data_IF_334450427251
#
_entry.id   IF_334450427251
#
_cell.length_a   1.000
_cell.length_b   1.000
_cell.length_c   1.000
_cell.angle_alpha   90.00
_cell.angle_beta   90.00
_cell.angle_gamma   90.00
#
_symmetry.space_group_name_H-M   'P 1'
#
loop_
_entity.id
_entity.type
_entity.pdbx_description
1 polymer ?
#
# COMPACT_ATOMS: atom_id res chain seq x y z
N UNK A 1 -54.47 9.43 -65.41
CA UNK A 1 -54.16 10.64 -64.77
C UNK A 1 -53.22 10.62 -63.24
N UNK A 2 -52.31 11.34 -63.22
CA UNK A 2 -51.94 11.49 -61.71
C UNK A 2 -52.10 10.88 -60.65
N UNK A 3 -51.48 10.05 -60.05
CA UNK A 3 -50.62 10.36 -58.77
C UNK A 3 -49.62 9.89 -57.94
N UNK A 4 -48.21 10.63 -59.20
CA UNK A 4 -47.52 11.20 -58.02
C UNK A 4 -47.73 12.01 -56.85
N UNK A 5 -47.23 11.14 -55.59
CA UNK A 5 -47.21 12.40 -54.11
C UNK A 5 -47.19 11.18 -52.78
N UNK A 6 -47.44 9.82 -53.05
CA UNK A 6 -47.28 8.99 -51.34
C UNK A 6 -46.02 8.32 -51.27
N UNK A 7 -45.34 8.74 -52.01
CA UNK A 7 -44.12 7.93 -51.96
C UNK A 7 -43.09 8.44 -50.74
N UNK A 8 -42.86 10.21 -51.18
CA UNK A 8 -42.10 10.87 -50.14
C UNK A 8 -42.23 11.13 -48.70
N UNK A 9 -43.49 10.49 -48.06
CA UNK A 9 -43.60 10.85 -46.89
C UNK A 9 -43.45 9.71 -45.95
N UNK A 10 -42.77 8.54 -46.56
CA UNK A 10 -42.28 7.20 -45.66
C UNK A 10 -40.89 7.64 -45.55
N UNK A 11 -40.40 8.11 -46.33
CA UNK A 11 -38.54 8.36 -46.67
C UNK A 11 -38.42 9.37 -45.58
N UNK A 12 -39.22 10.34 -44.93
CA UNK A 12 -38.57 11.01 -44.14
C UNK A 12 -39.34 10.65 -42.78
N UNK A 13 -39.83 9.48 -42.26
CA UNK A 13 -40.26 8.92 -41.31
C UNK A 13 -39.39 7.98 -40.22
N UNK A 14 -38.41 7.41 -41.51
CA UNK A 14 -36.97 6.51 -41.26
C UNK A 14 -35.95 7.12 -40.77
N UNK A 15 -35.82 8.58 -40.93
CA UNK A 15 -35.06 9.49 -40.09
C UNK A 15 -34.81 10.15 -38.52
N UNK A 16 -36.20 9.81 -38.68
CA UNK A 16 -36.48 10.14 -37.09
C UNK A 16 -36.43 8.90 -35.79
N UNK A 17 -36.33 7.79 -35.75
CA UNK A 17 -36.19 7.16 -34.33
C UNK A 17 -34.61 6.02 -34.71
N UNK A 18 -33.44 6.59 -34.20
CA UNK A 18 -32.88 6.28 -33.58
C UNK A 18 -31.32 6.47 -33.39
N UNK A 19 -31.19 8.26 -32.70
CA UNK A 19 -29.88 8.19 -32.38
C UNK A 19 -29.89 7.21 -30.49
N UNK A 20 -29.52 5.77 -31.54
CA UNK A 20 -28.43 4.66 -30.61
C UNK A 20 -26.57 4.89 -31.23
N UNK A 21 -26.26 5.62 -30.25
CA UNK A 21 -24.61 5.39 -30.83
C UNK A 21 -24.71 4.47 -30.77
N UNK A 22 -23.68 3.63 -31.63
CA UNK A 22 -22.98 2.04 -31.30
C UNK A 22 -22.71 1.88 -30.85
N UNK A 23 -23.17 1.40 -30.03
CA UNK A 23 -21.95 0.83 -28.40
C UNK A 23 -21.55 -0.31 -29.43
N UNK A 24 -19.68 0.02 -29.42
CA UNK A 24 -18.84 -0.76 -29.72
C UNK A 24 -18.47 -1.69 -28.90
N UNK A 25 -18.82 -2.92 -28.64
CA UNK A 25 -18.38 -3.74 -27.32
C UNK A 25 -17.05 -3.99 -28.56
N UNK A 26 -16.06 -3.96 -28.19
CA UNK A 26 -14.90 -4.96 -28.46
C UNK A 26 -14.13 -5.45 -27.94
N UNK A 27 -14.71 -7.01 -27.84
CA UNK A 27 -13.69 -8.24 -27.82
C UNK A 27 -13.27 -8.21 -28.85
N UNK A 28 -11.91 -8.19 -29.27
CA UNK A 28 -11.46 -8.61 -30.36
C UNK A 28 -10.22 -9.65 -30.29
N UNK A 29 -10.45 -10.81 -30.53
CA UNK A 29 -10.09 -12.35 -30.35
C UNK A 29 -9.02 -12.05 -31.66
N UNK A 30 -7.80 -12.31 -31.75
CA UNK A 30 -6.48 -12.13 -32.80
C UNK A 30 -5.95 -13.51 -32.32
N UNK A 31 -6.47 -14.77 -34.32
CA UNK A 31 -5.40 -15.52 -34.40
C UNK A 31 -4.76 -15.22 -35.53
N UNK A 32 -3.20 -15.63 -34.83
CA UNK A 32 -1.95 -15.64 -35.47
C UNK A 32 -1.75 -16.42 -36.28
N UNK A 33 -1.76 -16.79 -37.40
CA UNK A 33 -1.51 -17.67 -38.79
C UNK A 33 0.25 -17.68 -38.45
N UNK A 34 0.37 -19.03 -37.70
CA UNK A 34 1.70 -19.62 -38.10
C UNK A 34 1.81 -20.21 -36.10
N UNK A 35 1.51 -21.63 -35.65
CA UNK A 35 1.70 -22.58 -34.77
C UNK A 35 1.51 -21.95 -33.51
N UNK A 36 0.85 -21.62 -32.76
CA UNK A 36 0.68 -22.15 -31.49
C UNK A 36 -0.57 -22.06 -30.84
N UNK A 37 -0.87 -23.34 -29.91
CA UNK A 37 -2.10 -23.54 -29.47
C UNK A 37 -3.02 -21.94 -29.35
N UNK A 38 -4.04 -21.52 -29.55
CA UNK A 38 -4.77 -20.46 -29.43
C UNK A 38 -5.15 -21.64 -27.76
N UNK A 39 -4.85 -21.04 -26.36
CA UNK A 39 -6.10 -21.06 -25.03
C UNK A 39 -5.73 -20.58 -24.33
N UNK A 40 -5.27 -18.81 -24.68
CA UNK A 40 -4.84 -17.92 -23.67
C UNK A 40 -6.76 -16.74 -23.63
N UNK A 41 -7.71 -17.13 -23.10
CA UNK A 41 -7.92 -15.73 -22.91
C UNK A 41 -7.49 -14.33 -22.25
N UNK A 42 -7.40 -13.34 -23.08
CA UNK A 42 -7.52 -12.25 -22.39
C UNK A 42 -8.07 -11.48 -22.70
N UNK A 43 -8.65 -11.14 -21.61
CA UNK A 43 -10.02 -9.56 -21.38
C UNK A 43 -9.10 -8.74 -20.34
N UNK A 44 -8.59 -7.29 -21.00
CA UNK A 44 -8.55 -6.53 -19.93
C UNK A 44 -9.11 -5.25 -20.50
N UNK A 45 -10.02 -4.36 -19.55
CA UNK A 45 -11.04 -3.76 -19.64
C UNK A 45 -10.18 -2.44 -18.29
N UNK A 46 -10.36 -1.16 -19.13
CA UNK A 46 -10.19 -0.03 -18.29
C UNK A 46 -11.84 0.34 -18.27
N UNK A 47 -12.23 0.36 -17.25
CA UNK A 47 -13.78 0.85 -16.68
C UNK A 47 -13.36 2.14 -15.77
N UNK A 48 -14.04 2.96 -15.77
CA UNK A 48 -14.18 4.13 -14.93
C UNK A 48 -14.78 4.09 -13.68
N UNK A 49 -14.70 5.25 -12.58
CA UNK A 49 -15.03 4.76 -11.57
C UNK A 49 -16.51 4.16 -10.97
N UNK A 50 -17.00 4.25 -12.10
CA UNK A 50 -18.28 3.44 -12.06
C UNK A 50 -18.60 2.29 -12.01
N UNK A 51 -17.98 1.73 -13.13
CA UNK A 51 -17.01 0.63 -13.84
C UNK A 51 -17.77 0.08 -15.24
N UNK A 52 -17.66 1.27 -15.78
CA UNK A 52 -18.61 1.32 -17.22
C UNK A 52 -17.30 0.76 -18.09
N UNK A 53 -17.04 0.66 -19.25
CA UNK A 53 -15.37 0.39 -20.60
C UNK A 53 -15.53 1.84 -20.88
N UNK A 54 -14.40 2.22 -20.67
CA UNK A 54 -14.34 3.09 -21.36
C UNK A 54 -13.36 3.12 -22.60
N UNK A 55 -14.06 3.78 -24.10
CA UNK A 55 -13.62 3.37 -25.34
C UNK A 55 -12.73 4.82 -25.28
N UNK A 56 -11.85 4.83 -26.71
CA UNK A 56 -11.60 5.94 -27.17
C UNK A 56 -11.76 7.37 -27.01
N UNK A 57 -11.67 7.88 -25.84
CA UNK A 57 -12.15 8.93 -25.48
C UNK A 57 -11.05 10.34 -24.92
N UNK A 58 -11.23 11.81 -25.48
CA UNK A 58 -10.90 13.27 -25.16
C UNK A 58 -12.00 13.30 -23.50
N UNK A 59 -11.14 13.19 -22.49
CA UNK A 59 -11.68 13.75 -21.53
C UNK A 59 -11.19 15.18 -21.40
N UNK A 60 -12.59 16.12 -20.76
CA UNK A 60 -12.50 17.37 -20.72
C UNK A 60 -12.52 17.67 -19.41
N UNK A 61 -11.16 18.23 -19.19
CA UNK A 61 -10.92 18.48 -17.59
C UNK A 61 -12.08 19.19 -16.71
N UNK A 62 -13.27 19.97 -17.19
CA UNK A 62 -14.43 20.20 -16.67
C UNK A 62 -13.99 21.55 -15.91
N UNK A 63 -12.87 21.51 -15.62
CA UNK A 63 -12.95 22.98 -14.57
C UNK A 63 -11.95 24.01 -15.14
N UNK A 64 -12.04 24.73 -14.70
CA UNK A 64 -10.74 26.25 -15.08
C UNK A 64 -9.59 25.97 -14.23
N UNK A 65 -8.80 25.62 -15.21
CA UNK A 65 -7.50 25.41 -14.72
C UNK A 65 -6.96 26.89 -13.88
N UNK A 66 -6.24 26.91 -13.09
CA UNK A 66 -5.75 28.05 -12.58
C UNK A 66 -4.21 27.71 -12.18
N UNK A 67 -3.38 28.77 -11.95
CA UNK A 67 -2.32 29.21 -11.86
C UNK A 67 -2.34 28.81 -9.89
N UNK A 68 -1.13 27.73 -9.65
CA UNK A 68 -1.26 27.55 -8.20
C UNK A 68 -1.78 26.89 -7.70
N UNK A 69 -2.88 26.15 -8.82
CA UNK A 69 -4.03 25.29 -7.73
C UNK A 69 -3.47 23.90 -6.98
N UNK A 70 -3.92 23.22 -6.43
CA UNK A 70 -3.90 22.05 -5.66
C UNK A 70 -3.77 21.27 -6.57
N UNK A 71 -3.75 19.92 -6.51
CA UNK A 71 -3.36 19.03 -7.43
C UNK A 71 -5.36 18.22 -7.45
N UNK A 72 -5.86 17.85 -8.48
CA UNK A 72 -6.98 17.33 -8.10
C UNK A 72 -7.20 15.91 -9.13
N UNK A 73 -7.84 15.28 -8.81
CA UNK A 73 -8.00 14.07 -9.42
C UNK A 73 -9.22 14.52 -10.94
N UNK A 74 -8.18 14.42 -11.58
CA UNK A 74 -8.66 14.82 -13.21
C UNK A 74 -10.09 13.45 -13.74
N UNK A 75 -9.06 11.97 -13.35
CA UNK A 75 -9.82 11.11 -14.15
C UNK A 75 -9.15 9.89 -13.25
N UNK A 76 -9.99 8.65 -12.91
CA UNK A 76 -9.60 7.69 -12.55
C UNK A 76 -10.35 6.58 -13.02
N UNK A 77 -9.52 4.84 -13.50
CA UNK A 77 -9.86 3.98 -13.87
C UNK A 77 -9.46 2.36 -13.20
N UNK A 78 -9.86 2.04 -13.59
CA UNK A 78 -9.28 0.32 -13.01
C UNK A 78 -8.79 -0.77 -14.38
N UNK A 79 -7.95 -1.26 -13.72
CA UNK A 79 -7.14 -2.48 -15.12
C UNK A 79 -7.67 -3.64 -14.57
N UNK A 80 -8.85 -4.24 -14.93
CA UNK A 80 -9.03 -5.49 -14.40
C UNK A 80 -8.74 -6.93 -15.07
N UNK A 81 -7.84 -8.33 -14.79
CA UNK A 81 -7.57 -9.10 -15.14
C UNK A 81 -7.68 -10.07 -14.93
N UNK A 82 -8.54 -10.17 -14.30
CA UNK A 82 -9.02 -11.64 -13.22
C UNK A 82 -9.77 -12.54 -14.56
N UNK A 83 -9.91 -11.99 -15.98
CA UNK A 83 -10.18 -13.28 -17.25
C UNK A 83 -9.14 -13.48 -18.05
N UNK A 84 -7.74 -12.79 -17.35
CA UNK A 84 -6.87 -12.61 -18.39
C UNK A 84 -5.88 -13.63 -17.50
N UNK A 85 -5.39 -14.81 -18.47
CA UNK A 85 -4.92 -15.99 -18.17
C UNK A 85 -3.34 -15.71 -18.54
N UNK A 86 -2.54 -14.91 -19.43
CA UNK A 86 -1.02 -14.42 -19.97
C UNK A 86 -0.86 -13.49 -19.15
N UNK A 87 0.93 -13.15 -18.90
CA UNK A 87 1.64 -12.05 -18.53
C UNK A 87 1.34 -11.13 -19.68
N UNK A 88 0.71 -9.90 -19.09
CA UNK A 88 0.97 -8.61 -19.86
C UNK A 88 1.44 -7.47 -19.29
N UNK A 89 1.79 -6.66 -19.98
CA UNK A 89 2.50 -5.32 -19.80
C UNK A 89 1.50 -3.71 -20.39
N UNK A 90 1.49 -2.95 -19.05
CA UNK A 90 0.66 -2.37 -19.86
C UNK A 90 1.52 -0.82 -19.84
N UNK A 91 1.04 -0.08 -21.51
CA UNK A 91 1.58 1.13 -21.21
C UNK A 91 0.88 2.49 -21.07
N UNK A 92 0.49 3.45 -20.53
CA UNK A 92 -0.38 4.45 -20.44
C UNK A 92 0.67 6.03 -21.30
N UNK A 93 -0.58 6.26 -22.69
CA UNK A 93 -0.25 7.10 -22.94
C UNK A 93 -0.96 8.47 -22.51
N UNK A 94 -0.41 9.21 -22.87
CA UNK A 94 -1.36 10.54 -22.96
C UNK A 94 -0.85 11.53 -23.99
N UNK A 95 -1.83 12.04 -24.92
CA UNK A 95 -1.50 12.60 -25.50
C UNK A 95 -2.23 13.86 -25.41
N UNK A 96 -1.58 15.05 -25.28
CA UNK A 96 -1.68 16.36 -25.04
C UNK A 96 -1.97 17.22 -26.22
N UNK A 97 -2.92 18.29 -26.34
CA UNK A 97 -3.59 19.25 -27.93
C UNK A 97 -3.69 20.30 -27.09
N UNK A 98 -4.02 21.15 -28.27
CA UNK A 98 -4.43 22.47 -28.05
C UNK A 98 -3.72 23.59 -27.29
N UNK A 99 -4.13 25.28 -27.64
CA UNK A 99 -2.75 25.67 -26.83
C UNK A 99 -2.73 26.16 -25.34
N UNK A 100 -3.48 25.05 -24.41
CA UNK A 100 -2.83 24.94 -23.13
C UNK A 100 -1.73 23.97 -23.02
N UNK A 101 -1.60 23.10 -24.43
CA UNK A 101 -1.13 22.19 -24.35
C UNK A 101 -0.02 22.32 -25.85
N UNK A 102 1.20 22.98 -25.75
CA UNK A 102 2.04 23.29 -27.11
C UNK A 102 2.64 22.65 -27.39
N UNK A 103 3.37 22.22 -28.80
CA UNK A 103 4.10 20.81 -28.75
C UNK A 103 5.69 21.30 -28.14
N UNK A 104 5.95 22.19 -27.86
CA UNK A 104 7.12 23.06 -27.66
C UNK A 104 7.29 22.13 -25.78
N UNK A 105 6.09 21.76 -25.78
CA UNK A 105 6.20 21.30 -24.15
C UNK A 105 5.80 22.41 -23.12
N UNK A 106 5.82 23.88 -23.16
CA UNK A 106 5.90 24.68 -22.65
C UNK A 106 5.07 24.62 -21.49
N UNK A 107 3.79 24.31 -21.51
CA UNK A 107 2.50 24.20 -20.49
C UNK A 107 2.65 24.10 -19.11
N UNK A 108 2.50 24.94 -18.32
CA UNK A 108 2.53 25.02 -17.39
C UNK A 108 1.40 24.13 -15.83
N UNK A 109 0.77 23.28 -17.33
CA UNK A 109 0.07 22.39 -16.10
C UNK A 109 0.95 20.74 -16.41
N UNK A 110 0.67 20.13 -14.88
CA UNK A 110 1.14 18.71 -15.03
C UNK A 110 0.43 18.24 -14.73
N UNK A 111 0.74 16.51 -14.97
CA UNK A 111 -0.19 14.86 -15.66
C UNK A 111 0.70 14.36 -14.21
N UNK A 112 0.07 13.65 -13.76
CA UNK A 112 1.10 12.64 -12.93
C UNK A 112 -0.04 11.19 -12.98
N UNK A 113 0.25 9.75 -13.06
CA UNK A 113 -0.48 8.86 -12.71
C UNK A 113 -0.43 8.44 -11.65
N UNK A 114 -1.08 8.14 -10.74
CA UNK A 114 -0.97 7.62 -9.79
C UNK A 114 -2.24 5.91 -9.43
N UNK A 115 -1.35 5.11 -8.88
CA UNK A 115 -1.86 3.37 -8.33
C UNK A 115 -1.90 3.29 -7.35
N UNK A 116 -3.52 2.92 -6.62
CA UNK A 116 -3.83 2.37 -5.57
C UNK A 116 -2.83 1.13 -4.75
N UNK A 117 -1.94 1.45 -3.85
CA UNK A 117 -1.56 0.55 -3.22
C UNK A 117 -1.77 0.46 -1.84
N UNK A 118 -2.43 -0.87 -1.78
CA UNK A 118 -3.25 -0.36 -0.18
C UNK A 118 -3.94 0.47 0.26
N UNK A 119 -3.51 0.96 1.33
CA UNK A 119 -4.14 2.40 1.37
C UNK A 119 -3.94 3.52 1.19
N UNK A 120 -3.16 3.61 0.08
CA UNK A 120 -2.17 5.10 -0.30
C UNK A 120 -2.06 5.14 -1.59
N UNK A 121 -1.82 5.97 -2.44
CA UNK A 121 -1.68 6.46 -3.85
C UNK A 121 -0.29 7.07 -4.42
N UNK A 122 0.30 6.19 -4.91
CA UNK A 122 1.45 6.08 -5.32
C UNK A 122 1.95 6.51 -6.38
N UNK A 123 2.97 7.32 -7.16
CA UNK A 123 3.17 7.81 -8.40
C UNK A 123 3.88 6.80 -9.31
N UNK A 124 3.01 6.63 -10.50
CA UNK A 124 4.11 5.52 -11.55
C UNK A 124 4.49 6.26 -12.67
N UNK A 125 5.75 5.94 -13.03
CA UNK A 125 6.13 6.28 -14.16
C UNK A 125 5.58 5.66 -15.29
N UNK A 126 4.85 6.21 -15.80
CA UNK A 126 3.83 5.60 -16.96
C UNK A 126 4.78 6.15 -18.05
N UNK A 127 5.94 6.53 -18.37
CA UNK A 127 7.14 6.46 -19.41
C UNK A 127 7.47 5.07 -19.85
N UNK A 128 7.24 4.45 -18.56
CA UNK A 128 7.52 2.83 -19.58
C UNK A 128 6.71 2.24 -19.13
N UNK A 129 6.63 0.70 -20.06
CA UNK A 129 5.52 -0.33 -19.67
C UNK A 129 5.50 -1.13 -18.36
N UNK A 130 4.37 -1.37 -17.34
CA UNK A 130 4.67 -2.16 -16.17
C UNK A 130 3.71 -2.91 -16.43
N UNK A 131 4.07 -3.90 -15.74
CA UNK A 131 3.07 -5.48 -15.39
C UNK A 131 2.08 -4.98 -14.35
N UNK A 132 0.97 -4.91 -14.15
CA UNK A 132 0.28 -4.78 -12.98
C UNK A 132 0.10 -5.95 -12.00
N UNK A 133 0.23 -5.75 -10.55
CA UNK A 133 1.12 -7.16 -9.63
C UNK A 133 -0.14 -7.74 -9.31
N UNK A 134 -1.61 -6.76 -9.35
CA UNK A 134 -2.59 -7.67 -8.66
C UNK A 134 -3.92 -7.84 -10.04
N UNK A 135 -5.23 -8.94 -9.80
CA UNK A 135 -5.71 -8.40 -10.25
C UNK A 135 -6.35 -8.01 -10.55
N UNK A 136 -7.05 -6.53 -10.00
CA UNK A 136 -7.44 -5.51 -10.33
C UNK A 136 -6.73 -4.49 -9.83
N UNK A 137 -6.46 -3.37 -10.40
CA UNK A 137 -5.61 -2.43 -9.66
C UNK A 137 -6.15 -0.59 -10.30
N UNK A 138 -6.64 0.09 -9.48
CA UNK A 138 -7.17 0.97 -9.44
C UNK A 138 -6.23 2.08 -9.81
N UNK A 139 -5.84 3.35 -10.95
CA UNK A 139 -5.47 4.11 -11.33
C UNK A 139 -6.23 5.31 -11.36
N UNK A 140 -5.09 6.39 -11.13
CA UNK A 140 -5.93 8.03 -11.33
C UNK A 140 -5.13 8.58 -11.66
N UNK A 141 -5.37 9.77 -12.89
CA UNK A 141 -4.52 10.97 -13.59
C UNK A 141 -4.70 12.20 -12.30
N UNK A 142 -4.03 12.51 -11.95
CA UNK A 142 -3.96 13.77 -10.65
C UNK A 142 -3.62 15.00 -12.07
N UNK A 143 -4.18 16.18 -11.79
CA UNK A 143 -3.53 17.38 -12.77
C UNK A 143 -3.59 18.50 -11.64
N UNK A 144 -2.48 19.41 -11.80
CA UNK A 144 -1.98 20.43 -10.87
C UNK A 144 -1.07 21.49 -12.18
N UNK A 145 -1.63 22.74 -11.77
CA UNK A 145 -0.80 24.10 -12.27
C UNK A 145 -0.22 24.48 -11.04
N UNK A 146 1.40 24.28 -11.24
CA UNK A 146 2.00 24.60 -10.12
C UNK A 146 2.24 26.54 -10.65
N UNK A 147 2.29 27.63 -9.70
CA UNK A 147 3.00 28.99 -9.83
C UNK A 147 4.27 28.77 -10.77
N UNK A 148 4.53 29.73 -12.05
CA UNK A 148 5.37 29.46 -13.36
C UNK A 148 5.47 31.27 -13.74
N UNK A 149 6.89 31.09 -14.07
CA UNK A 149 6.85 32.72 -14.63
C UNK A 149 6.19 33.00 -16.07
N UNK A 150 5.61 31.75 -16.81
CA UNK A 150 4.70 32.30 -17.72
C UNK A 150 3.12 31.72 -17.70
N UNK A 151 2.79 32.06 -16.07
CA UNK A 151 1.44 31.54 -16.39
C UNK A 151 0.39 32.37 -16.89
N UNK A 152 1.05 33.61 -16.59
CA UNK A 152 0.39 34.69 -17.57
C UNK A 152 0.01 34.50 -19.06
N UNK A 153 1.25 33.58 -19.72
CA UNK A 153 0.89 33.43 -21.28
C UNK A 153 -0.20 32.49 -21.41
N UNK A 154 -0.53 31.70 -20.47
CA UNK A 154 -1.38 30.43 -20.65
C UNK A 154 -2.91 30.77 -20.47
N UNK A 155 -3.15 31.59 -19.41
CA UNK A 155 -4.32 32.04 -19.03
C UNK A 155 -5.41 31.60 -20.13
N UNK A 156 -6.52 31.17 -19.59
CA UNK A 156 -7.75 31.42 -20.56
C UNK A 156 -7.94 30.54 -21.80
N UNK A 157 -6.53 29.65 -21.86
CA UNK A 157 -5.94 29.00 -23.24
C UNK A 157 -6.63 27.48 -22.95
N UNK A 158 -7.41 27.38 -23.43
CA UNK A 158 -8.13 25.69 -23.53
C UNK A 158 -6.98 24.57 -24.60
N UNK A 159 -7.41 23.26 -23.84
CA UNK A 159 -6.65 21.88 -24.20
C UNK A 159 -7.27 20.53 -24.07
N UNK A 160 -7.20 19.62 -24.57
CA UNK A 160 -7.52 18.45 -24.51
C UNK A 160 -6.57 17.24 -24.18
N UNK A 161 -7.06 16.56 -23.38
CA UNK A 161 -6.20 14.79 -22.93
C UNK A 161 -6.53 14.09 -23.77
N UNK A 162 -6.41 13.03 -24.71
CA UNK A 162 -5.92 11.62 -24.47
C UNK A 162 -5.24 10.73 -23.88
N UNK A 163 -6.09 9.73 -23.79
CA UNK A 163 -5.65 8.33 -22.20
C UNK A 163 -5.61 7.39 -23.39
N UNK A 164 -4.77 6.88 -23.51
CA UNK A 164 -4.65 5.52 -23.97
C UNK A 164 -3.73 4.59 -23.11
N UNK A 165 -4.39 3.17 -23.23
CA UNK A 165 -3.97 2.53 -21.89
C UNK A 165 -3.54 0.73 -22.90
N UNK A 166 -2.36 0.75 -23.32
CA UNK A 166 -1.72 -0.15 -24.17
C UNK A 166 -1.35 -1.51 -23.65
N UNK A 167 -2.40 -2.16 -23.53
CA UNK A 167 -1.94 -4.26 -23.17
C UNK A 167 -1.12 -4.85 -23.96
N UNK A 168 -0.08 -5.30 -23.85
CA UNK A 168 1.04 -5.96 -24.72
C UNK A 168 1.16 -7.29 -23.82
N UNK A 169 1.38 -8.91 -24.44
CA UNK A 169 1.45 -9.83 -23.81
C UNK A 169 2.82 -9.82 -23.37
N UNK A 170 3.26 -10.79 -22.74
CA UNK A 170 4.55 -10.90 -22.61
C UNK A 170 5.15 -12.25 -21.98
N UNK A 171 6.46 -12.57 -21.94
CA UNK A 171 6.37 -14.16 -21.66
C UNK A 171 6.84 -13.93 -20.02
N UNK A 172 5.90 -14.87 -19.62
CA UNK A 172 5.71 -15.25 -18.04
C UNK A 172 7.00 -15.47 -17.23
N UNK A 173 6.83 -14.51 -15.87
CA UNK A 173 7.90 -15.19 -15.52
C UNK A 173 7.65 -16.45 -14.80
N UNK A 174 9.31 -16.71 -14.65
CA UNK A 174 9.70 -18.34 -14.57
C UNK A 174 9.16 -19.09 -13.28
N UNK A 175 8.41 -20.02 -12.69
CA UNK A 175 8.74 -20.63 -11.73
C UNK A 175 9.48 -20.91 -10.68
N UNK A 176 11.02 -21.23 -11.50
CA UNK A 176 12.05 -21.90 -10.96
C UNK A 176 12.50 -20.28 -10.16
N UNK A 177 12.08 -19.31 -10.46
CA UNK A 177 12.98 -17.69 -10.09
C UNK A 177 11.54 -17.26 -8.98
N UNK A 178 10.79 -17.84 -9.40
CA UNK A 178 9.30 -17.70 -7.81
C UNK A 178 9.93 -18.53 -6.62
N UNK A 179 10.41 -19.29 -7.46
CA UNK A 179 10.56 -20.62 -6.18
C UNK A 179 11.69 -20.01 -5.88
N UNK A 180 12.62 -19.63 -5.85
CA UNK A 180 13.67 -18.72 -5.55
C UNK A 180 13.45 -17.48 -4.79
N UNK A 181 12.96 -16.95 -4.81
CA UNK A 181 12.51 -15.56 -4.21
C UNK A 181 11.11 -16.32 -2.69
N UNK A 182 10.40 -16.75 -2.93
CA UNK A 182 10.01 -17.73 -2.08
C UNK A 182 10.66 -18.70 -0.86
N UNK A 183 11.91 -19.06 -1.21
CA UNK A 183 13.24 -19.49 -0.51
C UNK A 183 13.75 -19.00 -0.21
N UNK A 184 13.86 -17.54 -0.54
CA UNK A 184 14.59 -16.57 0.17
C UNK A 184 13.80 -15.77 1.43
N UNK A 185 12.86 -16.01 1.06
CA UNK A 185 11.71 -15.26 2.35
C UNK A 185 11.80 -16.31 3.45
N UNK A 186 11.65 -16.95 3.26
CA UNK A 186 11.47 -18.40 4.26
C UNK A 186 12.75 -18.87 4.67
N UNK A 187 14.05 -18.11 4.17
CA UNK A 187 15.12 -18.10 4.78
C UNK A 187 15.57 -17.14 5.63
N UNK A 188 14.61 -15.88 5.75
CA UNK A 188 14.74 -14.93 6.85
C UNK A 188 13.73 -14.91 7.35
N UNK A 189 12.77 -15.19 7.05
CA UNK A 189 11.74 -15.90 8.12
C UNK A 189 12.17 -16.74 9.18
N UNK A 190 13.21 -18.31 9.00
CA UNK A 190 13.78 -18.79 9.97
C UNK A 190 14.84 -17.79 10.88
N UNK A 191 15.94 -16.98 9.56
CA UNK A 191 16.89 -15.88 10.64
C UNK A 191 16.30 -15.77 11.92
N UNK A 192 14.70 -15.00 11.63
CA UNK A 192 14.14 -14.70 12.61
C UNK A 192 14.37 -15.60 14.03
N UNK A 193 14.48 -16.65 14.10
CA UNK A 193 14.53 -16.99 15.51
C UNK A 193 16.26 -17.38 15.74
N UNK A 194 16.41 -17.01 15.12
CA UNK A 194 18.54 -16.65 15.27
C UNK A 194 19.07 -14.79 15.74
N UNK A 195 17.92 -14.34 15.41
CA UNK A 195 18.38 -12.67 15.70
C UNK A 195 19.00 -12.66 17.61
N UNK A 196 20.28 -11.78 17.48
CA UNK A 196 21.19 -12.01 19.04
C UNK A 196 21.38 -13.46 19.48
N UNK A 197 21.44 -14.24 18.36
CA UNK A 197 22.14 -15.72 19.15
C UNK A 197 22.99 -15.52 19.71
N UNK A 198 23.73 -14.18 19.76
CA UNK A 198 24.94 -14.39 20.79
C UNK A 198 24.34 -14.19 22.38
N UNK A 199 23.53 -13.82 22.66
CA UNK A 199 22.83 -13.84 23.53
C UNK A 199 21.43 -14.81 24.15
N UNK A 200 21.76 -15.61 24.72
CA UNK A 200 20.72 -16.19 25.01
C UNK A 200 19.10 -16.22 25.38
N UNK A 201 19.42 -14.74 25.89
CA UNK A 201 18.17 -14.22 26.88
C UNK A 201 17.42 -13.95 25.74
N UNK A 202 17.95 -13.46 24.33
CA UNK A 202 17.14 -12.16 22.94
C UNK A 202 17.11 -13.01 22.24
N UNK A 203 17.85 -14.63 22.13
CA UNK A 203 17.49 -14.94 20.98
C UNK A 203 16.20 -15.38 20.34
N UNK A 204 16.09 -14.88 18.73
CA UNK A 204 14.95 -14.91 18.64
C UNK A 204 14.37 -13.65 18.66
N UNK A 205 14.87 -12.70 19.08
CA UNK A 205 13.91 -10.87 19.76
C UNK A 205 14.52 -10.40 18.21
N UNK A 206 13.50 -10.09 17.52
CA UNK A 206 14.00 -9.80 15.83
C UNK A 206 12.78 -8.60 16.16
N UNK A 207 13.50 -7.14 16.03
CA UNK A 207 12.75 -5.87 15.93
C UNK A 207 11.42 -6.10 14.99
N UNK A 208 10.41 -4.63 14.39
CA UNK A 208 9.63 -4.51 13.96
C UNK A 208 10.34 -4.67 12.39
N UNK A 209 11.50 -3.44 12.57
CA UNK A 209 11.74 -3.40 11.18
C UNK A 209 12.66 -5.05 10.34
N UNK A 210 13.13 -5.79 11.27
CA UNK A 210 13.69 -6.86 10.29
C UNK A 210 12.39 -8.19 10.08
N UNK A 211 11.16 -8.12 11.07
CA UNK A 211 9.64 -8.50 10.22
C UNK A 211 9.48 -7.61 8.98
N UNK A 212 9.14 -6.57 9.09
CA UNK A 212 9.31 -5.67 7.49
C UNK A 212 10.13 -6.06 6.51
N UNK A 213 11.34 -6.27 6.94
CA UNK A 213 12.09 -6.88 5.49
C UNK A 213 11.32 -8.15 5.54
N UNK A 214 11.22 -9.60 6.13
CA UNK A 214 10.91 -10.13 5.76
C UNK A 214 9.43 -9.95 4.83
N UNK A 215 8.84 -9.26 5.03
CA UNK A 215 7.05 -8.59 4.39
C UNK A 215 7.90 -8.59 2.88
N UNK A 216 8.66 -7.40 2.93
CA UNK A 216 8.87 -7.29 1.69
C UNK A 216 9.78 -7.87 0.91
N UNK A 217 9.92 -9.01 1.11
CA UNK A 217 10.21 -10.08 0.45
C UNK A 217 9.01 -10.96 -0.26
N UNK A 218 8.19 -11.25 0.95
CA UNK A 218 6.83 -11.96 0.30
C UNK A 218 6.24 -11.28 -0.67
N UNK A 219 6.55 -10.21 -0.59
CA UNK A 219 5.58 -9.03 -1.30
C UNK A 219 6.13 -9.06 -2.44
N UNK A 220 7.38 -8.65 -2.58
CA UNK A 220 8.45 -8.92 -4.10
C UNK A 220 7.88 -10.35 -4.29
N UNK A 221 8.39 -11.65 -3.50
CA UNK A 221 8.28 -12.94 -4.20
C UNK A 221 6.21 -13.15 -4.80
N UNK A 222 4.94 -11.61 -4.28
CA UNK A 222 3.72 -11.83 -4.41
C UNK A 222 3.93 -11.15 -6.22
N UNK A 223 4.34 -10.37 -6.38
CA UNK A 223 4.33 -9.50 -7.35
C UNK A 223 4.96 -10.18 -8.28
N UNK A 224 6.27 -10.92 -8.27
CA UNK A 224 6.97 -12.03 -9.02
C UNK A 224 5.97 -13.06 -9.59
N UNK A 225 5.19 -13.74 -8.49
CA UNK A 225 4.33 -14.84 -8.78
C UNK A 225 3.11 -14.63 -9.30
N UNK A 226 2.96 -13.37 -8.98
CA UNK A 226 1.83 -12.98 -10.09
C UNK A 226 1.85 -13.26 -11.55
N UNK A 227 3.20 -12.57 -12.23
CA UNK A 227 3.48 -12.91 -13.44
C UNK A 227 3.57 -14.40 -14.05
N UNK A 228 3.80 -15.55 -13.54
CA UNK A 228 3.93 -16.28 -13.31
C UNK A 228 2.38 -17.37 -14.28
N UNK A 229 2.75 -17.95 -15.75
CA UNK A 229 2.08 -18.58 -16.11
C UNK A 229 1.74 -19.88 -15.73
N UNK A 230 2.70 -20.99 -15.16
CA UNK A 230 2.75 -22.47 -14.85
C UNK A 230 3.11 -22.31 -13.21
N UNK A 231 1.93 -23.17 -12.73
CA UNK A 231 2.02 -23.63 -10.90
C UNK A 231 2.10 -22.29 -10.05
N UNK A 232 1.31 -21.69 -10.57
CA UNK A 232 1.17 -19.92 -10.04
C UNK A 232 0.41 -20.67 -8.65
N UNK A 233 -0.71 -21.59 -8.72
CA UNK A 233 -1.51 -21.91 -7.79
C UNK A 233 -0.46 -22.61 -5.97
N UNK A 234 0.24 -23.31 -6.56
CA UNK A 234 1.38 -24.53 -5.70
C UNK A 234 2.03 -22.94 -4.91
N UNK A 235 2.83 -21.89 -5.77
CA UNK A 235 3.65 -20.91 -5.54
C UNK A 235 2.34 -20.10 -4.37
N UNK A 236 1.18 -19.68 -4.93
CA UNK A 236 0.57 -18.56 -4.22
C UNK A 236 0.25 -19.58 -2.62
N UNK A 237 0.09 -21.11 -2.64
CA UNK A 237 -0.12 -21.80 -1.39
C UNK A 237 1.30 -21.82 -0.31
N UNK A 238 2.50 -21.69 -1.05
CA UNK A 238 3.66 -21.61 -0.24
C UNK A 238 3.55 -20.22 0.16
N UNK A 239 3.68 -19.38 -0.44
CA UNK A 239 3.48 -17.76 -0.06
C UNK A 239 2.51 -17.38 1.37
N UNK A 240 1.16 -18.22 0.96
CA UNK A 240 0.62 -18.08 2.11
C UNK A 240 0.83 -18.49 3.28
N UNK A 241 1.84 -19.77 3.13
CA UNK A 241 2.00 -20.50 4.15
C UNK A 241 2.81 -19.45 4.92
N UNK A 242 4.37 -19.28 4.37
CA UNK A 242 4.98 -18.39 4.67
C UNK A 242 4.33 -16.96 5.44
N UNK A 243 3.62 -16.02 4.57
CA UNK A 243 2.94 -15.02 5.35
C UNK A 243 2.39 -15.32 6.36
N UNK A 244 1.60 -16.68 6.76
CA UNK A 244 0.71 -17.03 7.81
C UNK A 244 2.07 -17.39 9.53
N UNK A 245 3.16 -18.18 8.78
CA UNK A 245 3.87 -17.96 9.92
C UNK A 245 4.63 -17.08 10.37
N UNK A 246 5.23 -15.94 9.54
CA UNK A 246 5.32 -14.57 10.17
C UNK A 246 4.38 -13.92 10.58
N UNK A 247 2.97 -14.11 10.64
CA UNK A 247 2.11 -13.03 11.27
C UNK A 247 2.11 -13.59 12.44
N UNK A 248 2.09 -15.15 13.00
CA UNK A 248 2.05 -15.84 13.79
C UNK A 248 3.01 -15.39 14.81
N UNK A 249 4.60 -15.24 14.01
CA UNK A 249 5.43 -14.84 15.10
C UNK A 249 5.65 -13.28 15.69
N UNK A 250 5.21 -12.70 14.72
CA UNK A 250 4.17 -11.01 15.18
C UNK A 250 3.69 -10.95 15.98
N UNK A 251 2.38 -11.58 15.73
CA UNK A 251 1.21 -11.42 16.62
C UNK A 251 1.80 -11.86 18.30
N UNK A 252 2.92 -13.19 18.01
CA UNK A 252 3.19 -13.85 19.39
C UNK A 252 4.04 -12.62 20.38
N UNK A 253 4.32 -11.54 19.72
CA UNK A 253 5.30 -10.45 20.08
C UNK A 253 4.32 -9.11 20.87
N UNK A 254 2.91 -9.03 20.45
CA UNK A 254 2.26 -7.78 20.95
C UNK A 254 1.65 -8.08 22.00
N UNK A 255 2.42 -6.83 22.92
CA UNK A 255 1.92 -7.04 24.54
C UNK A 255 1.20 -5.62 24.53
N UNK A 256 -0.32 -5.26 24.95
CA UNK A 256 -0.83 -4.18 24.90
C UNK A 256 -0.56 -3.75 26.41
N UNK A 257 -0.72 -2.17 26.67
CA UNK A 257 -0.14 -1.64 28.12
C UNK A 257 -1.50 -0.71 28.27
N UNK A 258 -1.90 -0.40 29.47
CA UNK A 258 -2.21 0.74 29.66
C UNK A 258 -1.88 1.24 31.21
N UNK A 259 -1.76 2.73 30.88
CA UNK A 259 -1.09 3.57 31.76
C UNK A 259 -2.19 3.98 33.43
N UNK A 260 -2.00 3.03 34.76
CA UNK A 260 -2.50 3.38 35.57
C UNK A 260 -2.27 4.81 36.00
N UNK A 261 -3.22 5.83 35.67
CA UNK A 261 -2.89 7.08 37.02
C UNK A 261 -2.73 7.07 37.86
N UNK A 262 -3.31 6.30 38.77
CA UNK A 262 -3.35 6.71 40.14
C UNK A 262 -1.85 5.93 40.68
N UNK A 263 -1.49 5.20 39.75
CA UNK A 263 -0.19 4.59 40.14
C UNK A 263 1.17 5.54 39.41
N UNK A 264 1.10 6.75 38.46
CA UNK A 264 1.81 7.32 37.89
C UNK A 264 2.20 9.01 37.97
N UNK A 265 3.44 9.01 38.21
CA UNK A 265 3.57 10.39 39.03
C UNK A 265 4.72 10.79 38.26
N UNK A 266 5.56 11.94 38.41
CA UNK A 266 6.83 12.37 37.95
C UNK A 266 8.34 11.37 38.41
N UNK A 267 7.74 10.99 39.55
CA UNK A 267 8.60 10.00 40.18
C UNK A 267 8.49 8.27 39.90
N UNK A 268 7.22 7.77 38.92
CA UNK A 268 6.82 6.51 39.02
C UNK A 268 5.52 6.62 38.22
N UNK A 269 5.83 5.51 36.76
CA UNK A 269 5.29 4.71 35.99
C UNK A 269 4.59 3.62 35.91
N UNK A 270 3.03 3.35 36.48
CA UNK A 270 2.52 2.48 36.69
C UNK A 270 1.39 1.77 35.17
N UNK A 271 1.83 0.58 34.85
CA UNK A 271 1.37 -0.18 33.36
C UNK A 271 0.49 -1.26 33.97
N UNK A 272 -0.56 -1.55 33.33
CA UNK A 272 -0.85 -2.87 33.17
C UNK A 272 -0.94 -3.25 32.19
N UNK A 273 -0.55 -4.57 32.01
CA UNK A 273 -0.21 -5.17 30.91
C UNK A 273 -0.77 -6.36 30.18
N UNK A 274 -0.84 -6.33 28.80
CA UNK A 274 -2.04 -7.81 28.76
C UNK A 274 -1.50 -9.10 29.13
N UNK A 275 0.03 -8.83 28.91
CA UNK A 275 0.61 -10.52 28.83
C UNK A 275 1.03 -10.50 30.72
N UNK A 276 1.16 -11.86 30.99
CA UNK A 276 2.06 -11.83 32.71
C UNK A 276 3.13 -11.59 32.59
N UNK A 277 3.87 -11.12 33.37
CA UNK A 277 5.24 -10.52 33.07
C UNK A 277 5.76 -11.26 34.80
N UNK A 278 6.94 -11.52 34.75
CA UNK A 278 7.79 -11.89 35.68
C UNK A 278 8.44 -10.91 36.10
N UNK A 279 8.28 -10.54 37.74
CA UNK A 279 8.68 -8.93 38.08
C UNK A 279 9.85 -9.29 39.10
N UNK A 280 11.13 -8.93 38.39
CA UNK A 280 12.61 -8.96 38.79
C UNK A 280 12.86 -7.31 39.43
N UNK A 281 13.53 -7.17 40.31
CA UNK A 281 13.80 -5.94 41.45
C UNK A 281 15.14 -5.84 40.18
N UNK A 282 15.49 -5.40 39.59
CA UNK A 282 16.50 -4.98 39.07
C UNK A 282 16.89 -3.47 39.59
N UNK A 283 18.38 -3.66 39.66
CA UNK A 283 18.79 -2.02 40.28
C UNK A 283 19.83 -1.61 39.65
N UNK A 284 19.97 -0.64 38.73
CA UNK A 284 21.37 -0.04 38.09
C UNK A 284 21.96 0.64 39.27
N UNK A 285 22.97 0.47 39.49
CA UNK A 285 24.17 1.42 40.34
C UNK A 285 24.32 2.76 39.82
N UNK A 286 23.52 3.86 39.57
CA UNK A 286 23.38 5.24 39.13
C UNK A 286 22.85 5.94 39.93
N UNK A 287 23.12 7.27 39.98
CA UNK A 287 21.77 8.49 40.78
C UNK A 287 20.79 8.36 40.18
N UNK A 288 20.20 8.22 38.86
CA UNK A 288 18.60 7.88 38.15
C UNK A 288 18.17 6.35 38.36
N UNK A 289 18.90 5.53 39.20
CA UNK A 289 18.58 4.17 39.57
C UNK A 289 16.77 4.41 39.42
N UNK A 290 16.14 2.90 38.22
CA UNK A 290 15.08 2.79 38.62
C UNK A 290 14.51 1.42 39.36
N UNK A 291 13.90 1.72 40.00
CA UNK A 291 13.78 -0.02 40.46
C UNK A 291 12.25 -0.10 39.68
N UNK A 292 12.07 -2.04 39.57
CA UNK A 292 11.34 -2.45 38.57
C UNK A 292 10.89 -3.27 39.60
N UNK A 293 9.29 -3.41 39.70
CA UNK A 293 8.64 -4.29 40.40
C UNK A 293 7.00 -4.87 39.69
N UNK A 294 7.38 -5.90 39.67
CA UNK A 294 5.73 -6.04 39.67
C UNK A 294 4.68 -6.30 40.70
N UNK A 295 3.58 -5.29 41.04
CA UNK A 295 2.64 -4.86 42.30
C UNK A 295 0.97 -5.25 41.92
N UNK A 296 1.14 -6.34 42.71
CA UNK A 296 -0.64 -6.68 43.16
C UNK A 296 -1.56 -5.58 43.71
N UNK A 297 -2.39 -5.51 42.28
CA UNK A 297 -3.73 -4.61 42.68
C UNK A 297 -4.82 -5.08 42.52
N UNK A 298 -6.30 -4.23 43.03
CA UNK A 298 -7.30 -4.96 43.01
C UNK A 298 -7.69 -5.72 41.58
N UNK A 299 -7.50 -4.59 40.39
CA UNK A 299 -7.34 -5.61 39.61
C UNK A 299 -6.31 -6.55 38.77
N UNK A 300 -5.96 -6.79 39.46
CA UNK A 300 -4.36 -7.59 39.26
C UNK A 300 -3.42 -7.25 39.06
N UNK A 301 -2.32 -7.65 38.57
CA UNK A 301 -0.31 -7.42 38.22
C UNK A 301 -0.32 -6.60 37.35
N UNK A 302 0.10 -5.23 38.16
CA UNK A 302 0.66 -4.34 37.64
C UNK A 302 1.89 -3.89 37.32
N UNK A 303 2.99 -3.87 36.32
CA UNK A 303 4.09 -3.49 36.28
C UNK A 303 4.62 -1.38 37.13
N UNK A 304 5.55 -2.21 37.97
CA UNK A 304 6.00 -0.36 38.51
C UNK A 304 6.99 -0.32 38.22
N UNK A 305 7.58 1.06 37.50
CA UNK A 305 8.56 1.65 37.08
C UNK A 305 9.03 3.04 38.05
N UNK A 306 9.86 2.57 39.28
CA UNK A 306 10.03 4.15 40.08
C UNK A 306 11.85 4.44 40.41
N UNK A 307 11.68 5.65 40.44
CA UNK A 307 13.08 6.32 40.93
C UNK A 307 13.38 5.39 41.90
N UNK A 308 14.95 5.27 42.40
CA UNK A 308 15.32 4.25 43.88
C UNK A 308 15.16 5.93 44.71
N UNK A 309 15.68 6.69 44.30
CA UNK A 309 15.23 8.52 45.05
C UNK A 309 14.71 9.67 44.27
N UNK A 310 13.57 9.81 44.77
CA UNK A 310 12.59 10.71 44.21
C UNK A 310 13.46 11.93 43.40
N UNK A 311 14.40 12.60 44.57
CA UNK A 311 14.92 13.87 44.06
C UNK A 311 16.23 13.85 42.89
N UNK A 312 15.84 12.62 42.67
CA UNK A 312 17.02 12.44 41.15
C UNK A 312 16.23 12.07 39.88
N UNK A 313 15.05 12.48 39.84
CA UNK A 313 14.09 12.22 38.63
C UNK A 313 14.37 13.80 38.07
N UNK A 314 14.52 13.15 36.59
CA UNK A 314 14.04 14.58 35.92
C UNK A 314 13.68 14.74 34.87
N UNK A 315 13.11 15.43 33.59
CA UNK A 315 12.57 15.91 32.71
C UNK A 315 13.43 15.42 31.81
N UNK A 316 13.31 14.41 31.09
CA UNK A 316 14.37 13.89 29.57
C UNK A 316 15.10 12.30 30.39
N UNK A 317 15.11 11.97 31.34
CA UNK A 317 15.35 10.48 32.00
C UNK A 317 14.73 9.79 30.93
N UNK A 318 16.32 9.22 30.27
CA UNK A 318 15.61 7.62 29.87
C UNK A 318 16.03 6.22 30.72
N UNK A 319 15.24 5.14 30.05
CA UNK A 319 15.93 4.26 30.87
C UNK A 319 15.18 2.91 30.05
N UNK A 320 16.18 2.75 29.40
CA UNK A 320 15.89 0.99 28.26
C UNK A 320 15.74 0.15 29.19
N UNK A 321 14.80 -1.00 28.85
CA UNK A 321 14.57 -2.27 29.39
C UNK A 321 14.16 -3.71 28.79
N UNK A 322 14.24 -4.81 29.33
CA UNK A 322 13.99 -5.76 28.41
C UNK A 322 12.51 -6.04 29.09
N UNK A 323 11.63 -6.06 28.64
CA UNK A 323 9.90 -6.63 29.41
C UNK A 323 10.47 -7.99 28.92
N UNK A 324 10.17 -9.11 30.60
CA UNK A 324 10.13 -10.52 30.69
C UNK A 324 8.77 -10.97 30.85
N UNK A 325 8.42 -11.54 29.70
CA UNK A 325 6.83 -12.22 29.86
C UNK A 325 6.48 -13.77 30.75
N UNK A 326 5.79 -14.36 30.97
CA UNK A 326 5.61 -15.84 31.06
C UNK A 326 4.82 -15.97 29.86
N UNK A 327 4.90 -17.47 30.43
CA UNK A 327 3.73 -18.31 29.31
C UNK A 327 4.93 -18.39 27.79
N UNK A 328 6.00 -18.51 27.46
CA UNK A 328 6.14 -18.41 26.49
C UNK A 328 6.23 -16.78 25.26
N UNK A 329 5.80 -15.96 26.00
CA UNK A 329 5.82 -14.84 25.23
C UNK A 329 7.22 -14.29 25.64
N UNK A 330 7.82 -13.70 24.71
CA UNK A 330 9.17 -13.53 24.44
C UNK A 330 9.55 -12.12 24.87
N UNK A 331 10.89 -11.96 25.47
CA UNK A 331 10.99 -10.77 26.13
C UNK A 331 11.54 -9.46 24.64
N UNK A 332 10.62 -8.34 25.41
CA UNK A 332 10.69 -6.87 24.43
C UNK A 332 11.81 -5.98 25.13
N UNK A 333 12.00 -4.79 24.28
CA UNK A 333 12.77 -4.13 24.51
C UNK A 333 11.98 -2.86 24.10
N UNK A 334 12.11 -2.03 25.38
CA UNK A 334 11.51 -0.83 25.76
C UNK A 334 12.36 0.77 26.17
N UNK A 335 11.87 1.59 25.64
CA UNK A 335 12.61 2.66 26.04
C UNK A 335 11.53 3.51 26.99
N UNK A 336 11.55 3.54 28.00
CA UNK A 336 11.18 4.75 28.57
C UNK A 336 11.49 6.49 28.74
N UNK A 337 10.81 7.29 28.67
CA UNK A 337 11.60 8.63 29.15
C UNK A 337 10.31 9.47 29.45
N UNK A 338 10.76 9.76 30.95
CA UNK A 338 10.04 10.53 31.94
C UNK A 338 10.04 12.29 31.35
N UNK A 339 8.64 12.31 30.79
CA UNK A 339 8.64 14.09 30.40
C UNK A 339 7.95 14.51 31.33
N UNK A 340 8.15 14.41 32.33
CA UNK A 340 7.27 15.00 33.53
C UNK A 340 6.29 15.43 34.00
N UNK A 341 5.57 15.92 34.95
CA UNK A 341 4.19 15.84 35.75
C UNK A 341 3.05 14.89 35.41
N UNK A 342 4.02 13.61 35.51
CA UNK A 342 3.19 12.17 36.07
C UNK A 342 2.98 11.85 34.10
N UNK A 343 3.77 12.30 32.84
CA UNK A 343 3.62 12.09 31.40
C UNK A 343 5.03 11.17 31.48
N UNK A 344 4.74 10.09 30.41
CA UNK A 344 5.97 9.86 29.85
C UNK A 344 5.77 8.93 29.38
N UNK A 345 6.67 8.81 27.89
CA UNK A 345 7.13 8.21 26.72
C UNK A 345 7.31 6.99 26.82
N UNK A 346 6.25 6.31 26.14
CA UNK A 346 6.61 4.66 26.02
C UNK A 346 7.18 4.30 24.63
N UNK A 347 8.07 4.01 24.09
CA UNK A 347 9.00 3.45 23.16
C UNK A 347 9.37 2.08 22.72
N UNK A 348 8.58 1.42 21.98
CA UNK A 348 8.77 0.26 21.79
C UNK A 348 8.19 -0.23 20.93
N UNK A 349 9.38 -1.49 20.01
CA UNK A 349 8.37 -1.56 18.29
C UNK A 349 6.97 -2.85 18.86
N UNK A 350 7.23 -3.30 19.98
CA UNK A 350 5.94 -4.18 20.18
C UNK A 350 5.39 -4.18 21.46
N UNK A 351 5.16 -3.15 21.85
CA UNK A 351 4.44 -3.03 23.44
C UNK A 351 3.46 -1.77 22.87
N UNK A 352 2.72 -2.25 22.93
CA UNK A 352 1.63 -1.17 22.19
C UNK A 352 0.82 -0.09 23.49
N UNK A 353 -0.19 0.54 22.99
CA UNK A 353 -1.14 1.47 24.07
C UNK A 353 -2.20 0.94 23.69
N UNK A 354 -3.08 0.23 24.47
CA UNK A 354 -4.58 0.13 24.11
C UNK A 354 -5.46 0.79 24.34
N UNK A 355 -5.57 1.56 23.38
CA UNK A 355 -6.80 2.23 22.78
C UNK A 355 -8.34 2.05 23.62
#
# INVERSE_FOLDING_TARGET
MKKKSIISLFAVLIVAIAVLGTVAYFSKSFTSDKNMATAANFNVTAVDSKGDPIGDGQFNLGEELIPGMDAFEAYSFKVNKTDTDVPVEYKVNFTLTGDLFPADNSSPVNLTLQNKVGNDWVNVDYANPFIPQKDIEDFRVMVDWPHSDNDADFAGKTGNIKLEVVATQVDGNSKEEATKLLKDAETALKALDTVHSDTSFNRGNFSKAESDAVQALLDDAEGFINGVTSGKTELLAELNRIQKELDQKVESRYVYYEIDTNNTNFTQLGLKLSADHSGQTIRYEQPSAMTIAAVYQDYGKMWRLKYFTSDNAKVGDKFVYGLRFNGGVKTIDVTFTNLGEGNWKIESDWLAEKK
#
